data_IF_475832360798
#
_entry.id   IF_475832360798
#
_cell.length_a   1.000
_cell.length_b   1.000
_cell.length_c   1.000
_cell.angle_alpha   90.00
_cell.angle_beta   90.00
_cell.angle_gamma   90.00
#
_symmetry.space_group_name_H-M   'P 1'
#
loop_
_entity.id
_entity.type
_entity.pdbx_description
1 polymer ?
#
# COMPACT_ATOMS: atom_id res chain seq x y z
N UNK A 1 -28.57 -0.90 -3.31
CA UNK A 1 -27.31 -0.67 -2.62
C UNK A 1 -26.15 -1.15 -3.69
N UNK A 2 -25.04 0.07 -4.07
CA UNK A 2 -23.98 -0.59 -4.92
C UNK A 2 -22.96 -1.28 -4.00
N UNK A 3 -22.53 -1.60 -5.18
CA UNK A 3 -21.42 -2.46 -4.02
C UNK A 3 -20.57 -2.15 -3.54
N UNK A 4 -19.79 -0.80 -3.43
CA UNK A 4 -19.46 -0.02 -2.02
C UNK A 4 -19.82 0.00 -0.75
N UNK A 5 -21.30 0.29 -1.26
CA UNK A 5 -22.58 -0.01 0.40
C UNK A 5 -22.35 -1.44 0.60
N UNK A 6 -22.48 -2.43 0.22
CA UNK A 6 -22.30 -3.47 0.67
C UNK A 6 -21.33 -3.78 1.11
N UNK A 7 -19.61 -3.69 0.83
CA UNK A 7 -18.61 -3.57 1.47
C UNK A 7 -19.02 -2.85 2.72
N UNK A 8 -19.11 -1.78 2.53
CA UNK A 8 -19.06 -0.84 4.09
C UNK A 8 -20.40 -1.51 5.43
N UNK A 9 -21.31 -1.96 4.55
CA UNK A 9 -22.46 -2.92 5.22
C UNK A 9 -21.53 -3.49 6.37
N UNK A 10 -21.15 -4.84 5.35
CA UNK A 10 -19.83 -5.98 5.85
C UNK A 10 -18.76 -5.58 6.77
N UNK A 11 -18.25 -4.51 6.22
CA UNK A 11 -17.45 -4.03 7.78
C UNK A 11 -17.77 -3.65 8.71
N UNK A 12 -19.04 -2.47 8.68
CA UNK A 12 -19.71 -2.44 10.27
C UNK A 12 -20.37 -3.86 10.51
N UNK A 13 -20.71 -4.65 10.56
CA UNK A 13 -21.10 -5.94 10.71
C UNK A 13 -20.04 -6.80 11.41
N UNK A 14 -18.77 -6.53 10.77
CA UNK A 14 -17.36 -7.19 11.49
C UNK A 14 -17.16 -6.25 12.37
N UNK A 15 -17.57 -4.95 12.38
CA UNK A 15 -16.91 -4.11 13.68
C UNK A 15 -17.82 -4.20 14.83
N UNK A 16 -19.16 -4.43 14.64
CA UNK A 16 -20.33 -5.18 15.46
C UNK A 16 -19.64 -6.29 16.53
N UNK A 17 -19.50 -7.05 15.62
CA UNK A 17 -18.79 -8.96 16.03
C UNK A 17 -17.02 -8.45 16.66
N UNK A 18 -16.72 -7.40 16.12
CA UNK A 18 -15.29 -7.15 16.76
C UNK A 18 -15.47 -6.47 18.45
N UNK A 19 -16.51 -5.57 18.47
CA UNK A 19 -16.39 -5.15 19.69
C UNK A 19 -17.47 -6.07 20.50
N UNK A 20 -18.62 -6.66 20.17
CA UNK A 20 -18.74 -7.77 20.91
C UNK A 20 -17.82 -8.69 21.36
N UNK A 21 -16.89 -9.00 20.41
CA UNK A 21 -15.82 -10.33 21.03
C UNK A 21 -15.25 -9.64 22.03
N UNK A 22 -14.56 -8.49 21.60
CA UNK A 22 -13.52 -7.71 22.41
C UNK A 22 -14.40 -7.85 24.02
N UNK A 23 -15.66 -7.20 24.05
CA UNK A 23 -16.19 -6.92 25.08
C UNK A 23 -16.46 -8.40 26.02
N UNK A 24 -16.87 -9.90 25.23
CA UNK A 24 -16.82 -11.10 26.07
C UNK A 24 -15.52 -11.45 26.13
N UNK A 25 -14.57 -10.79 26.35
CA UNK A 25 -13.42 -11.02 26.78
C UNK A 25 -12.49 -11.73 25.48
N UNK A 26 -12.93 -11.33 24.34
CA UNK A 26 -11.82 -11.87 23.38
C UNK A 26 -11.92 -13.39 22.54
N UNK A 27 -12.91 -13.55 22.96
CA UNK A 27 -12.83 -15.32 22.62
C UNK A 27 -12.64 -15.90 20.82
N UNK A 28 -13.29 -15.14 20.50
CA UNK A 28 -12.84 -15.61 18.57
C UNK A 28 -11.85 -14.70 17.84
N UNK A 29 -10.93 -14.02 18.67
CA UNK A 29 -10.21 -13.08 18.29
C UNK A 29 -10.03 -11.98 17.46
N UNK A 30 -11.44 -11.52 17.75
CA UNK A 30 -12.10 -10.38 16.83
C UNK A 30 -12.01 -8.92 17.33
N UNK A 31 -11.95 -9.33 18.86
CA UNK A 31 -11.68 -8.12 19.50
C UNK A 31 -10.37 -7.46 19.48
N UNK A 32 -9.11 -8.48 19.56
CA UNK A 32 -7.96 -8.00 19.45
C UNK A 32 -7.99 -6.97 18.01
N UNK A 33 -8.31 -7.65 16.78
CA UNK A 33 -8.56 -6.90 15.66
C UNK A 33 -9.49 -5.38 15.64
N UNK A 34 -10.41 -5.27 15.94
CA UNK A 34 -10.99 -4.34 16.70
C UNK A 34 -10.13 -3.31 17.24
N UNK A 35 -9.32 -3.38 18.55
CA UNK A 35 -8.22 -2.81 19.30
C UNK A 35 -7.50 -2.18 18.45
N UNK A 36 -6.59 -3.21 17.36
CA UNK A 36 -5.74 -2.77 16.34
C UNK A 36 -6.21 -2.13 15.57
N UNK A 37 -7.51 -1.73 14.94
CA UNK A 37 -8.08 -0.72 14.18
C UNK A 37 -8.43 0.12 15.11
N UNK A 38 -8.60 0.60 15.76
CA UNK A 38 -8.76 1.78 16.92
C UNK A 38 -6.95 2.03 17.44
N UNK A 39 -6.09 1.59 17.70
CA UNK A 39 -4.53 1.53 17.84
C UNK A 39 -4.37 2.24 16.64
N UNK A 40 -4.42 1.94 15.81
CA UNK A 40 -3.82 2.80 14.23
C UNK A 40 -3.71 3.87 14.23
N UNK A 41 -4.69 4.75 14.89
CA UNK A 41 -4.68 6.05 15.01
C UNK A 41 -3.67 7.07 15.33
N UNK A 42 -2.65 6.66 16.08
CA UNK A 42 -1.34 6.98 16.43
C UNK A 42 -0.14 6.95 15.63
N UNK A 43 0.05 5.91 15.18
CA UNK A 43 1.08 5.97 13.92
C UNK A 43 0.71 6.61 12.62
N UNK A 44 -0.99 6.51 12.39
CA UNK A 44 -1.61 7.01 11.25
C UNK A 44 -1.56 8.73 11.13
N UNK A 45 -1.72 9.27 12.65
CA UNK A 45 -1.82 10.92 12.78
C UNK A 45 -0.20 11.14 12.40
N UNK A 46 0.57 9.79 13.08
CA UNK A 46 1.96 10.45 13.12
C UNK A 46 2.64 10.73 11.56
N UNK A 47 2.17 9.80 10.92
CA UNK A 47 2.42 9.59 9.33
C UNK A 47 1.65 10.88 8.69
N UNK A 48 0.19 11.15 8.69
CA UNK A 48 -0.58 11.88 7.61
C UNK A 48 -0.92 13.45 8.33
N UNK A 49 -1.03 13.81 9.14
CA UNK A 49 -1.38 15.14 9.67
C UNK A 49 -0.20 16.09 9.50
N UNK A 50 1.10 15.88 9.53
CA UNK A 50 1.99 16.57 8.69
C UNK A 50 2.26 16.88 7.60
N UNK A 51 1.97 15.61 6.90
CA UNK A 51 1.84 16.24 5.16
C UNK A 51 0.54 16.56 4.71
N UNK A 52 -0.43 16.52 5.59
CA UNK A 52 -1.46 17.13 5.13
C UNK A 52 -1.95 18.47 5.42
N UNK A 53 -1.40 18.83 7.17
CA UNK A 53 -0.75 20.32 7.39
C UNK A 53 -0.14 21.02 5.83
N UNK A 54 0.95 20.52 5.76
CA UNK A 54 2.39 20.95 4.76
C UNK A 54 1.81 20.52 2.84
N UNK A 55 0.18 19.97 2.77
CA UNK A 55 0.28 19.90 1.87
C UNK A 55 0.19 20.98 0.42
N UNK A 56 -0.37 22.28 1.01
CA UNK A 56 -0.46 23.42 0.01
C UNK A 56 1.33 23.67 -0.23
N UNK A 57 1.79 23.78 1.11
CA UNK A 57 3.81 23.84 0.63
C UNK A 57 3.99 23.09 0.05
N UNK A 58 3.91 21.95 -0.05
CA UNK A 58 4.30 20.78 -0.63
C UNK A 58 4.12 20.83 -2.44
N UNK A 59 2.77 21.31 -2.67
CA UNK A 59 2.37 21.63 -4.05
C UNK A 59 3.08 22.70 -4.28
N UNK A 60 3.00 23.76 -3.66
CA UNK A 60 3.96 25.29 -4.28
C UNK A 60 5.35 24.88 -4.57
N UNK A 61 5.86 23.88 -3.59
CA UNK A 61 7.32 23.76 -3.77
C UNK A 61 7.27 23.09 -4.71
N UNK A 62 6.72 21.94 -5.26
CA UNK A 62 7.12 20.74 -6.19
C UNK A 62 6.07 21.20 -7.49
N UNK A 63 5.41 21.72 -7.51
CA UNK A 63 4.55 21.93 -8.91
C UNK A 63 5.19 22.97 -10.16
N UNK A 64 6.10 23.79 -9.72
CA UNK A 64 6.90 24.34 -10.71
C UNK A 64 7.90 23.43 -11.34
N UNK A 65 8.14 22.18 -10.50
CA UNK A 65 8.88 21.65 -11.59
C UNK A 65 8.36 20.28 -12.08
N UNK A 66 7.14 19.94 -11.36
CA UNK A 66 6.60 18.76 -11.32
C UNK A 66 5.33 18.97 -12.77
N UNK A 67 5.10 20.53 -12.66
CA UNK A 67 3.91 21.03 -13.38
C UNK A 67 4.43 20.63 -15.27
N UNK A 68 5.50 21.73 -15.54
CA UNK A 68 6.18 20.66 -16.61
C UNK A 68 6.77 19.76 -17.24
N UNK A 69 6.90 18.84 -16.63
CA UNK A 69 7.17 17.55 -16.71
C UNK A 69 5.89 16.60 -17.41
N UNK A 70 4.87 16.97 -16.22
CA UNK A 70 3.02 15.83 -16.68
C UNK A 70 2.69 16.56 -17.51
N UNK A 71 2.50 18.41 -17.40
CA UNK A 71 1.65 18.53 -18.69
C UNK A 71 2.84 18.64 -20.23
N UNK A 72 3.83 18.53 -20.31
CA UNK A 72 4.46 17.40 -21.55
C UNK A 72 3.59 16.52 -22.11
N UNK A 73 3.08 15.30 -21.12
CA UNK A 73 2.83 14.18 -21.82
C UNK A 73 0.74 14.37 -21.79
N UNK A 74 0.58 15.61 -21.47
CA UNK A 74 -0.70 15.87 -20.95
C UNK A 74 -1.63 14.90 -19.94
N UNK A 75 -0.51 14.71 -18.81
CA UNK A 75 -1.15 14.51 -18.00
C UNK A 75 -1.43 15.43 -16.80
N UNK A 76 -1.96 14.75 -15.95
CA UNK A 76 -2.20 15.81 -14.55
C UNK A 76 -0.89 15.57 -14.06
N UNK A 77 -0.54 16.99 -12.95
CA UNK A 77 0.28 16.90 -11.72
C UNK A 77 0.11 16.46 -10.75
N UNK A 78 -0.78 16.60 -10.74
CA UNK A 78 -1.50 15.50 -8.97
C UNK A 78 -0.39 14.17 -9.63
N UNK A 79 -0.71 13.33 -10.44
CA UNK A 79 -0.21 11.83 -10.71
C UNK A 79 1.24 12.10 -10.35
N UNK A 80 2.19 12.84 -9.86
CA UNK A 80 3.47 13.13 -9.06
C UNK A 80 3.14 12.57 -7.57
N UNK A 81 1.93 12.70 -7.00
CA UNK A 81 1.44 12.78 -5.43
C UNK A 81 1.81 11.13 -5.09
N UNK A 82 0.91 10.66 -5.81
CA UNK A 82 0.41 8.94 -5.61
C UNK A 82 1.75 8.13 -6.74
N UNK A 83 2.74 8.54 -7.61
CA UNK A 83 3.68 7.84 -7.37
C UNK A 83 5.03 7.98 -6.43
N UNK A 84 5.05 9.22 -5.34
CA UNK A 84 6.68 8.79 -4.44
C UNK A 84 5.27 8.49 -3.00
N UNK A 85 4.22 9.39 -2.61
CA UNK A 85 3.61 8.98 -1.46
C UNK A 85 2.31 8.07 -1.50
N UNK A 86 1.85 6.99 -0.25
CA UNK A 86 1.09 6.24 -0.18
C UNK A 86 -0.38 7.30 0.09
N UNK A 87 -0.91 6.74 -0.34
CA UNK A 87 -2.19 7.26 -0.06
C UNK A 87 -2.72 7.58 1.67
N UNK A 88 -2.78 7.12 2.44
CA UNK A 88 -2.33 7.25 3.66
C UNK A 88 -1.79 7.78 4.18
N UNK A 89 -0.19 7.86 3.61
CA UNK A 89 1.28 8.69 3.79
C UNK A 89 1.12 10.32 3.53
N UNK A 90 0.05 10.73 2.96
CA UNK A 90 0.30 12.08 2.56
C UNK A 90 0.02 12.27 0.64
N UNK A 91 -0.38 11.02 -0.03
CA UNK A 91 -0.43 10.89 -1.25
C UNK A 91 -2.11 11.50 -1.69
N UNK A 92 -2.24 10.97 -1.17
CA UNK A 92 -4.05 11.80 -0.96
C UNK A 92 -4.16 13.08 -1.14
N UNK A 93 -3.96 13.96 0.22
CA UNK A 93 -3.72 15.02 0.54
C UNK A 93 -2.86 15.77 -0.71
N UNK A 94 -1.70 15.50 -0.84
CA UNK A 94 -0.97 16.08 -1.88
C UNK A 94 -1.58 15.88 -3.37
N UNK A 95 -2.55 14.95 -3.50
CA UNK A 95 -3.15 14.85 -4.76
C UNK A 95 -4.11 16.20 -4.80
N UNK A 96 -5.11 16.13 -3.88
CA UNK A 96 -5.89 17.30 -3.86
C UNK A 96 -5.48 18.68 -3.92
N UNK A 97 -3.83 18.75 -3.29
CA UNK A 97 -3.49 20.44 -3.37
C UNK A 97 -2.62 20.15 -4.90
N UNK A 98 -2.52 19.84 -5.63
CA UNK A 98 -1.68 19.52 -6.85
C UNK A 98 -2.68 19.97 -8.31
N UNK A 99 -3.67 19.59 -7.90
CA UNK A 99 -5.45 19.50 -8.86
C UNK A 99 -6.40 20.17 -8.37
N UNK A 100 -7.06 20.93 -9.40
CA UNK A 100 -8.78 20.75 -8.96
C UNK A 100 -9.78 19.48 -9.67
N UNK A 101 -9.18 18.67 -10.47
CA UNK A 101 -9.76 17.82 -10.98
C UNK A 101 -9.90 16.30 -10.87
N UNK A 102 -11.12 16.18 -9.63
CA UNK A 102 -11.43 15.19 -9.14
C UNK A 102 -11.38 13.57 -9.41
N UNK A 103 -11.15 13.51 -10.41
CA UNK A 103 -10.38 12.15 -11.50
C UNK A 103 -9.08 12.17 -11.04
N UNK A 104 -8.19 12.91 -11.42
CA UNK A 104 -6.81 12.81 -11.04
C UNK A 104 -6.37 12.50 -9.76
N UNK A 105 -7.24 13.46 -8.48
CA UNK A 105 -6.60 13.62 -7.34
C UNK A 105 -6.80 11.79 -6.77
N UNK A 106 -8.39 10.90 -7.31
CA UNK A 106 -9.02 9.62 -7.37
C UNK A 106 -7.80 8.99 -8.04
N UNK A 107 -7.32 9.22 -9.21
CA UNK A 107 -6.53 8.34 -9.84
C UNK A 107 -4.63 8.27 -8.83
N UNK A 108 -4.47 9.52 -8.74
CA UNK A 108 -3.56 9.26 -8.35
C UNK A 108 -3.26 9.20 -6.43
N UNK A 109 -3.87 9.85 -5.79
CA UNK A 109 -3.85 10.10 -4.72
C UNK A 109 -4.31 8.95 -3.71
N UNK A 110 -5.69 7.87 -4.30
CA UNK A 110 -5.98 6.39 -3.46
C UNK A 110 -5.85 5.57 -4.47
N UNK A 111 -5.24 5.58 -5.96
CA UNK A 111 -5.19 4.03 -6.58
C UNK A 111 -3.45 4.29 -6.73
N UNK A 112 -3.29 5.18 -7.88
CA UNK A 112 -1.68 4.95 -7.52
C UNK A 112 -0.80 4.97 -6.18
N UNK A 113 -1.28 5.94 -5.21
CA UNK A 113 -0.29 6.15 -4.03
C UNK A 113 -0.40 4.72 -3.37
N UNK A 114 -2.02 4.28 -3.39
CA UNK A 114 -2.17 2.78 -2.70
C UNK A 114 -1.76 1.55 -3.61
N UNK A 115 -0.65 1.76 -4.24
CA UNK A 115 0.50 0.94 -5.44
C UNK A 115 1.99 1.48 -5.51
N UNK A 116 1.95 2.25 -6.07
CA UNK A 116 3.50 2.90 -6.42
C UNK A 116 4.06 3.64 -5.01
N UNK A 117 3.41 4.60 -4.94
CA UNK A 117 3.59 5.41 -3.83
C UNK A 117 4.25 4.34 -2.39
N UNK A 118 2.91 3.59 -1.94
CA UNK A 118 3.03 2.59 -0.81
C UNK A 118 4.36 1.50 -0.88
N UNK A 119 4.24 1.58 -2.09
CA UNK A 119 6.20 0.57 -2.62
C UNK A 119 6.79 1.23 -2.45
N UNK A 120 7.53 2.92 -3.17
CA UNK A 120 8.61 3.62 -3.30
C UNK A 120 8.72 3.61 -1.52
N UNK A 121 7.62 4.63 -0.79
CA UNK A 121 8.25 4.83 1.27
C UNK A 121 8.08 3.90 1.64
N UNK A 122 7.43 2.69 1.85
CA UNK A 122 6.78 1.66 2.35
C UNK A 122 7.48 0.46 2.16
N UNK A 123 6.72 -0.24 1.26
CA UNK A 123 7.51 -1.84 0.66
C UNK A 123 9.06 -1.82 0.69
N UNK A 124 9.61 -1.45 -0.28
CA UNK A 124 10.60 -1.40 -0.46
C UNK A 124 11.55 -1.26 1.16
N UNK A 125 11.80 0.31 1.51
CA UNK A 125 12.59 0.44 2.86
C UNK A 125 11.89 -0.66 4.02
N UNK A 126 11.22 -1.16 4.19
CA UNK A 126 10.62 -1.77 5.24
C UNK A 126 10.83 -3.28 4.72
N UNK A 127 10.82 -4.28 4.26
CA UNK A 127 11.01 -4.91 3.76
C UNK A 127 13.19 -5.32 4.14
N UNK A 128 13.49 -4.45 3.47
CA UNK A 128 14.78 -4.43 3.45
C UNK A 128 15.82 -3.71 4.88
N UNK A 129 14.63 -3.42 5.75
CA UNK A 129 14.59 -3.53 7.38
C UNK A 129 15.03 -5.31 7.99
N UNK A 130 13.58 -5.95 7.05
CA UNK A 130 13.21 -7.06 7.67
C UNK A 130 13.86 -8.15 7.33
N UNK A 131 13.89 -8.29 6.37
CA UNK A 131 14.21 -10.05 5.41
C UNK A 131 15.86 -9.83 5.85
N UNK A 132 16.78 -11.01 5.38
CA UNK A 132 17.90 -11.30 5.64
C UNK A 132 18.85 -10.50 4.45
N UNK A 133 19.91 -10.46 4.51
CA UNK A 133 20.28 -9.54 2.78
C UNK A 133 21.02 -10.88 1.98
N UNK A 134 20.89 -12.32 2.51
CA UNK A 134 20.87 -13.02 1.54
C UNK A 134 19.87 -13.15 0.57
N UNK A 135 18.80 -12.33 0.85
CA UNK A 135 17.02 -12.40 0.52
C UNK A 135 16.56 -11.27 -0.43
N UNK A 136 17.89 -9.96 -0.02
CA UNK A 136 17.49 -8.99 -1.13
C UNK A 136 17.29 -9.20 -3.06
N UNK A 137 18.10 -9.82 -3.30
CA UNK A 137 18.30 -10.36 -4.58
C UNK A 137 16.50 -10.88 -5.30
N UNK A 138 15.82 -11.65 -4.09
CA UNK A 138 14.94 -12.22 -4.21
C UNK A 138 13.72 -11.51 -4.61
N UNK A 139 14.12 -10.16 -3.41
CA UNK A 139 12.94 -9.26 -3.27
C UNK A 139 12.80 -8.33 -4.61
N UNK A 140 14.35 -8.00 -5.07
CA UNK A 140 14.58 -6.88 -5.96
C UNK A 140 13.57 -7.51 -7.40
N UNK A 141 14.18 -8.72 -7.63
CA UNK A 141 13.27 -9.90 -9.09
C UNK A 141 11.74 -9.49 -8.59
N UNK A 142 11.39 -9.58 -7.70
CA UNK A 142 9.85 -9.68 -7.46
C UNK A 142 9.12 -7.86 -7.27
N UNK A 143 9.77 -7.19 -6.93
CA UNK A 143 9.55 -5.72 -6.80
C UNK A 143 9.78 -5.17 -8.18
N UNK A 144 10.83 -5.64 -9.02
CA UNK A 144 11.04 -5.45 -10.67
C UNK A 144 9.37 -5.89 -10.98
N UNK A 145 9.13 -6.86 -10.88
CA UNK A 145 8.33 -7.19 -12.06
C UNK A 145 6.74 -6.83 -11.27
N UNK A 146 6.72 -6.62 -10.00
CA UNK A 146 5.41 -5.83 -9.48
C UNK A 146 5.20 -4.37 -9.96
N UNK A 147 6.45 -3.55 -10.16
CA UNK A 147 6.05 -2.13 -10.27
C UNK A 147 5.89 -1.66 -11.80
N UNK A 148 6.32 -3.31 -13.11
CA UNK A 148 5.76 -3.05 -14.34
C UNK A 148 4.39 -3.11 -14.56
N UNK A 149 3.71 -4.01 -13.48
CA UNK A 149 2.21 -4.26 -13.93
C UNK A 149 1.94 -3.08 -13.08
N UNK A 150 2.26 -1.78 -12.37
CA UNK A 150 0.90 -0.93 -11.54
C UNK A 150 0.45 -0.65 -12.81
N UNK A 151 0.57 -0.32 -13.94
CA UNK A 151 -0.22 1.08 -14.46
C UNK A 151 -1.19 -0.03 -15.31
N UNK A 152 -1.43 -1.60 -15.42
CA UNK A 152 -2.25 -2.43 -15.33
C UNK A 152 -3.17 -2.29 -14.53
N UNK A 153 -3.21 -2.17 -12.96
CA UNK A 153 -3.80 -2.03 -11.83
C UNK A 153 -4.66 -0.51 -12.37
N UNK A 154 -4.05 0.63 -12.24
CA UNK A 154 -4.31 2.18 -12.44
C UNK A 154 -5.29 1.99 -13.65
N UNK A 155 -4.90 1.68 -14.94
CA UNK A 155 -6.37 1.22 -16.12
C UNK A 155 -7.65 0.41 -15.12
N UNK A 156 -7.49 -0.44 -14.69
CA UNK A 156 -8.98 -1.74 -14.42
C UNK A 156 -9.25 -0.37 -12.71
N UNK A 157 -8.72 0.60 -12.42
CA UNK A 157 -9.34 0.73 -11.56
C UNK A 157 -9.55 2.18 -11.83
N UNK A 158 -9.36 2.67 -12.63
CA UNK A 158 -9.95 3.91 -13.57
C UNK A 158 -11.09 3.62 -14.11
N UNK A 159 -11.16 2.35 -15.10
CA UNK A 159 -12.19 1.89 -15.46
C UNK A 159 -13.28 1.78 -14.83
N UNK A 160 -12.87 0.81 -13.45
CA UNK A 160 -13.81 0.88 -12.36
C UNK A 160 -14.56 1.92 -12.17
N UNK A 161 -13.78 3.08 -11.34
CA UNK A 161 -14.55 4.14 -11.14
C UNK A 161 -15.52 4.55 -12.02
N UNK A 162 -15.39 4.30 -13.49
CA UNK A 162 -16.24 4.90 -14.26
C UNK A 162 -15.58 6.36 -15.03
N UNK A 163 -14.27 6.44 -14.70
CA UNK A 163 -13.30 7.60 -15.88
C UNK A 163 -13.17 7.37 -16.86
N UNK A 164 -13.03 8.78 -17.84
CA UNK A 164 -13.02 8.65 -18.80
C UNK A 164 -11.50 8.27 -19.64
N UNK A 165 -11.41 6.62 -20.20
CA UNK A 165 -10.14 6.01 -20.46
C UNK A 165 -9.35 6.57 -20.80
N UNK A 166 -9.40 8.05 -22.03
CA UNK A 166 -8.87 8.70 -22.79
C UNK A 166 -8.28 9.40 -21.51
N UNK A 167 -8.25 10.14 -20.60
CA UNK A 167 -8.01 10.75 -19.53
C UNK A 167 -7.21 9.97 -18.90
N UNK A 168 -7.79 8.47 -18.46
CA UNK A 168 -6.51 7.35 -17.29
C UNK A 168 -5.14 7.17 -18.19
N UNK A 169 -5.56 6.71 -19.64
CA UNK A 169 -4.01 6.25 -20.57
C UNK A 169 -3.50 7.61 -20.03
N UNK A 170 -3.76 8.46 -20.57
CA UNK A 170 -2.59 10.12 -20.88
C UNK A 170 -2.25 9.69 -19.38
N UNK A 171 -2.40 10.47 -18.05
CA UNK A 171 -2.22 9.88 -16.87
C UNK A 171 -1.34 9.06 -16.66
N UNK A 172 -1.49 7.35 -17.37
CA UNK A 172 -0.68 6.68 -17.41
C UNK A 172 0.89 6.63 -18.01
N UNK A 173 0.94 7.33 -18.77
CA UNK A 173 2.25 7.39 -19.46
C UNK A 173 3.14 7.84 -18.23
N UNK A 174 2.95 8.74 -17.66
CA UNK A 174 4.51 9.20 -16.27
C UNK A 174 4.80 8.13 -15.66
N UNK A 175 3.74 7.05 -15.30
CA UNK A 175 3.90 5.85 -14.37
C UNK A 175 4.43 5.19 -14.99
N UNK A 176 4.16 4.61 -16.43
CA UNK A 176 5.42 3.91 -17.21
C UNK A 176 6.79 3.86 -17.19
N UNK A 177 7.19 5.68 -17.61
CA UNK A 177 7.80 5.86 -17.66
C UNK A 177 8.79 5.69 -16.33
N UNK A 178 8.39 5.66 -15.19
CA UNK A 178 8.82 5.82 -13.47
C UNK A 178 8.93 4.77 -13.12
N UNK A 179 7.94 3.50 -13.67
CA UNK A 179 7.96 2.28 -13.26
C UNK A 179 9.38 1.97 -14.26
N UNK A 180 9.50 2.00 -15.71
CA UNK A 180 10.91 2.00 -16.13
C UNK A 180 12.03 2.59 -15.67
N UNK A 181 12.43 3.51 -15.27
CA UNK A 181 13.57 3.79 -14.82
C UNK A 181 13.53 3.59 -12.96
N UNK A 182 12.27 3.02 -12.03
CA UNK A 182 12.64 2.28 -10.77
C UNK A 182 13.31 0.63 -11.54
N UNK A 183 12.87 -0.38 -12.09
CA UNK A 183 13.31 -1.11 -12.90
C UNK A 183 14.35 -1.15 -13.02
N UNK A 184 15.27 -0.83 -14.14
CA UNK A 184 16.17 -0.22 -14.43
C UNK A 184 17.32 0.02 -13.49
N UNK A 185 16.90 0.97 -12.29
CA UNK A 185 17.42 1.56 -11.16
C UNK A 185 17.50 -0.27 -10.37
N UNK A 186 16.76 -0.84 -10.03
CA UNK A 186 16.76 -2.02 -9.16
C UNK A 186 17.70 -3.05 -10.11
N UNK A 187 17.43 -3.08 -11.11
CA UNK A 187 18.36 -4.25 -12.14
C UNK A 187 20.03 -3.77 -12.02
N UNK A 188 20.35 -2.62 -12.39
CA UNK A 188 21.63 -2.10 -12.38
C UNK A 188 22.45 -2.16 -11.14
N UNK A 189 21.99 -0.78 -9.79
CA UNK A 189 22.52 -0.85 -9.04
C UNK A 189 21.44 -0.83 -7.58
N UNK A 190 20.86 -2.40 -7.67
CA UNK A 190 19.90 -2.52 -6.15
C UNK A 190 20.20 -2.10 -5.11
N UNK A 191 21.48 -2.16 -4.63
CA UNK A 191 22.44 -1.24 -3.34
C UNK A 191 22.44 0.00 -3.31
N UNK A 192 22.39 0.77 -4.46
CA UNK A 192 22.06 2.33 -4.53
C UNK A 192 20.98 2.80 -4.38
N UNK A 193 19.95 2.20 -5.56
CA UNK A 193 18.36 2.60 -5.23
C UNK A 193 18.22 2.72 -3.91
N UNK A 194 18.40 1.32 -3.16
CA UNK A 194 18.02 0.46 -1.73
C UNK A 194 18.29 2.00 -0.75
N UNK A 195 19.48 2.12 -0.90
CA UNK A 195 20.29 3.80 -0.14
C UNK A 195 19.47 4.95 -0.43
N UNK A 196 19.33 4.94 -1.66
CA UNK A 196 18.33 6.19 -2.03
C UNK A 196 17.06 6.31 -1.66
N UNK A 197 16.39 5.04 -1.80
CA UNK A 197 14.83 4.85 -1.07
C UNK A 197 15.07 5.11 0.46
N UNK A 198 15.88 4.25 1.35
CA UNK A 198 15.86 4.86 2.85
C UNK A 198 16.09 6.59 2.97
N UNK A 199 17.49 7.14 2.10
CA UNK A 199 17.52 8.16 2.38
C UNK A 199 16.31 9.09 2.14
N UNK A 200 15.67 8.95 1.12
CA UNK A 200 14.33 9.54 0.60
C UNK A 200 13.26 9.57 1.47
N UNK A 201 12.99 8.12 1.82
CA UNK A 201 11.44 7.81 3.26
C UNK A 201 11.72 8.61 4.43
N UNK A 202 13.25 8.15 4.69
CA UNK A 202 14.18 9.25 6.21
C UNK A 202 13.85 10.63 6.20
N UNK A 203 13.84 11.15 4.45
CA UNK A 203 14.02 12.92 4.30
C UNK A 203 12.51 13.08 4.11
N UNK A 204 11.74 11.98 4.08
CA UNK A 204 10.00 12.61 3.90
C UNK A 204 9.60 12.53 5.51
N UNK A 205 10.06 11.46 5.96
CA UNK A 205 9.33 11.57 7.45
C UNK A 205 10.24 12.64 8.19
N UNK A 206 11.05 13.09 8.03
CA UNK A 206 11.67 14.43 8.49
C UNK A 206 10.93 15.36 8.15
N UNK A 207 10.18 15.83 7.34
CA UNK A 207 9.80 17.02 6.70
C UNK A 207 8.18 16.82 7.13
N UNK A 208 7.68 15.65 7.24
CA UNK A 208 6.56 15.52 7.67
C UNK A 208 6.28 15.53 9.43
N UNK A 209 7.49 15.67 10.33
CA UNK A 209 7.50 15.58 11.52
C UNK A 209 7.71 16.81 11.45
N UNK A 210 8.49 17.56 10.89
CA UNK A 210 8.39 19.16 11.20
C UNK A 210 7.50 19.79 10.92
N UNK A 211 6.45 19.39 9.65
CA UNK A 211 5.31 20.07 9.40
C UNK A 211 4.26 19.68 10.59
N UNK A 212 4.21 18.70 11.13
CA UNK A 212 3.67 18.00 12.23
C UNK A 212 3.57 19.36 13.80
N UNK A 213 4.97 19.39 13.71
CA UNK A 213 5.43 20.19 15.39
C UNK A 213 4.86 21.63 14.78
N UNK A 214 5.22 22.27 13.39
CA UNK A 214 4.60 23.54 13.12
C UNK A 214 3.00 23.41 13.77
N UNK A 215 3.03 22.73 12.47
CA UNK A 215 1.12 23.12 12.70
C UNK A 215 0.33 22.77 13.87
N UNK A 216 0.86 21.94 14.94
CA UNK A 216 0.70 21.58 16.45
C UNK A 216 1.10 22.75 17.52
N UNK A 217 2.33 23.21 17.22
CA UNK A 217 2.44 24.36 17.68
C UNK A 217 1.73 25.86 17.36
N UNK A 218 1.48 25.95 16.02
CA UNK A 218 0.53 27.20 15.62
C UNK A 218 -0.91 27.09 16.33
N UNK A 219 -1.27 25.75 15.85
CA UNK A 219 -2.44 25.28 16.38
C UNK A 219 -3.06 25.52 18.13
N UNK A 220 -2.11 24.99 19.06
CA UNK A 220 -2.16 25.66 20.38
C UNK A 220 -1.96 26.69 20.87
N UNK A 221 -0.81 27.50 20.34
CA UNK A 221 -0.25 28.86 21.08
C UNK A 221 -0.80 30.12 19.96
N UNK A 222 -1.65 29.90 19.32
CA UNK A 222 -1.86 30.62 18.38
C UNK A 222 -0.72 31.45 17.78
N UNK A 223 0.28 31.43 18.36
CA UNK A 223 1.73 31.94 17.32
C UNK A 223 1.93 31.64 15.79
N UNK A 224 1.98 31.89 14.97
CA UNK A 224 2.51 31.81 13.66
C UNK A 224 3.91 31.89 13.43
N UNK A 225 4.23 30.66 12.97
CA UNK A 225 5.46 30.31 12.49
C UNK A 225 5.59 30.45 11.07
N UNK A 226 4.88 30.49 10.34
CA UNK A 226 4.95 30.03 8.55
C UNK A 226 4.69 31.42 8.33
N UNK A 227 6.06 32.01 7.19
CA UNK A 227 5.54 33.07 6.30
C UNK A 227 4.24 33.34 6.00
N UNK A 228 4.14 33.97 5.20
CA UNK A 228 2.49 34.70 4.49
C UNK A 228 2.73 33.85 3.24
N UNK A 229 1.89 32.80 3.13
CA UNK A 229 1.68 32.42 1.68
C UNK A 229 2.17 31.05 1.69
N UNK A 230 2.37 30.45 2.75
CA UNK A 230 3.18 29.19 3.19
C UNK A 230 2.12 28.40 4.50
N UNK A 231 0.86 28.96 4.52
CA UNK A 231 -0.37 28.49 5.68
C UNK A 231 -0.27 26.92 5.44
N UNK A 232 -0.09 26.43 6.66
CA UNK A 232 -0.22 24.85 7.08
C UNK A 232 -1.92 24.79 7.18
N UNK A 233 -2.80 23.71 6.59
CA UNK A 233 -3.67 23.40 7.11
C UNK A 233 -3.84 23.15 8.34
N UNK A 234 -5.31 23.00 8.63
CA UNK A 234 -5.39 22.93 10.54
C UNK A 234 -4.79 21.67 10.59
N UNK A 235 -4.12 21.49 11.96
CA UNK A 235 -4.10 19.61 12.01
C UNK A 235 -5.21 18.91 12.64
N UNK A 236 -5.91 19.79 12.62
CA UNK A 236 -7.28 19.36 13.55
C UNK A 236 -8.28 17.97 12.20
N UNK A 237 -7.98 19.01 11.57
CA UNK A 237 -8.88 18.49 10.08
C UNK A 237 -8.15 17.52 9.70
N UNK A 238 -6.59 17.52 9.63
CA UNK A 238 -5.93 16.40 9.73
C UNK A 238 -6.07 15.04 10.35
N UNK A 239 -6.61 15.44 11.70
CA UNK A 239 -7.09 14.32 12.88
C UNK A 239 -8.24 13.95 12.88
N UNK A 240 -8.87 14.70 12.36
CA UNK A 240 -10.70 14.39 12.23
C UNK A 240 -10.55 13.43 11.03
N UNK A 241 -9.91 13.46 9.90
CA UNK A 241 -9.38 12.55 8.66
C UNK A 241 -9.34 11.03 9.49
N UNK A 242 -8.05 10.96 10.28
CA UNK A 242 -6.87 10.38 10.49
C UNK A 242 -8.57 9.72 11.46
N UNK A 243 -9.41 10.18 12.29
CA UNK A 243 -10.45 9.62 12.99
C UNK A 243 -11.87 8.94 12.41
N UNK A 244 -11.62 9.37 11.50
CA UNK A 244 -12.81 8.55 10.34
C UNK A 244 -12.29 7.33 9.80
N UNK A 245 -10.73 7.30 9.23
CA UNK A 245 -10.24 6.47 8.71
C UNK A 245 -9.85 5.16 10.07
N UNK A 246 -9.71 5.38 11.36
CA UNK A 246 -9.80 4.56 12.63
C UNK A 246 -11.15 4.09 13.09
N UNK A 247 -12.64 4.63 12.27
CA UNK A 247 -13.88 4.18 13.01
C UNK A 247 -13.67 2.77 11.37
N UNK A 248 -13.60 3.17 10.23
CA UNK A 248 -13.60 2.65 9.40
C UNK A 248 -12.38 0.69 9.46
N UNK A 249 -11.63 1.50 10.12
CA UNK A 249 -10.52 0.16 10.77
C UNK A 249 -11.28 -0.68 11.58
N UNK A 250 -12.23 -0.23 12.47
CA UNK A 250 -12.34 -1.33 13.64
C UNK A 250 -13.45 -2.38 12.64
N UNK A 251 -13.99 -2.20 11.95
CA UNK A 251 -14.83 -2.97 11.01
C UNK A 251 -13.63 -3.90 10.00
N UNK A 252 -12.85 -3.15 8.86
CA UNK A 252 -11.97 -3.76 8.29
C UNK A 252 -10.91 -4.74 8.28
N UNK A 253 -10.14 -4.82 9.79
CA UNK A 253 -9.12 -5.55 10.55
C UNK A 253 -10.22 -7.15 10.76
N UNK A 254 -11.27 -6.95 11.75
CA UNK A 254 -12.07 -7.68 11.91
C UNK A 254 -12.40 -8.72 10.57
N UNK A 255 -13.03 -7.90 9.66
CA UNK A 255 -13.54 -8.65 8.63
C UNK A 255 -11.94 -8.77 7.36
N UNK A 256 -11.08 -8.70 7.49
CA UNK A 256 -9.53 -9.08 7.05
C UNK A 256 -9.50 -9.99 7.46
N UNK A 257 -9.27 -10.40 8.91
CA UNK A 257 -8.95 -11.65 9.62
C UNK A 257 -9.78 -12.63 9.21
N UNK A 258 -11.64 -11.96 9.04
CA UNK A 258 -12.22 -13.27 8.97
C UNK A 258 -12.29 -14.19 7.49
N UNK A 259 -11.72 -13.30 6.28
CA UNK A 259 -11.34 -13.37 5.21
C UNK A 259 -10.47 -14.24 4.72
N UNK A 260 -9.08 -13.90 5.52
CA UNK A 260 -7.88 -14.58 5.43
C UNK A 260 -7.77 -15.78 6.47
N UNK A 261 -8.70 -15.62 7.43
CA UNK A 261 -9.30 -17.29 7.72
C UNK A 261 -9.70 -18.38 7.44
N UNK A 262 -11.01 -17.75 6.74
CA UNK A 262 -11.71 -18.64 5.88
C UNK A 262 -11.59 -18.69 4.63
N UNK A 263 -10.55 -17.62 3.83
CA UNK A 263 -10.09 -17.93 2.76
C UNK A 263 -8.74 -18.64 2.35
N UNK A 264 -8.21 -19.39 3.82
CA UNK A 264 -6.65 -19.32 3.74
C UNK A 264 -6.44 -20.57 2.79
N UNK A 265 -7.61 -22.01 3.05
CA UNK A 265 -7.21 -23.10 2.35
C UNK A 265 -7.81 -22.79 0.42
N UNK A 266 -8.17 -22.23 0.09
CA UNK A 266 -8.62 -22.38 -1.13
C UNK A 266 -7.39 -20.88 -1.80
N UNK A 267 -6.99 -20.10 -1.05
CA UNK A 267 -6.15 -19.65 -1.77
C UNK A 267 -4.32 -20.64 -1.83
N UNK A 268 -4.33 -21.11 -0.32
CA UNK A 268 -3.32 -22.23 -0.37
C UNK A 268 -2.94 -23.22 -1.68
N UNK A 269 -4.47 -23.40 -1.35
CA UNK A 269 -4.77 -24.48 -2.72
C UNK A 269 -3.93 -23.89 -4.18
N UNK A 270 -4.18 -22.39 -4.35
CA UNK A 270 -3.78 -21.75 -5.53
C UNK A 270 -2.16 -21.73 -5.48
N UNK A 271 -1.77 -21.31 -4.26
CA UNK A 271 -0.60 -21.48 -4.16
C UNK A 271 0.46 -22.95 -4.33
N UNK A 272 -0.18 -24.18 -4.16
CA UNK A 272 0.47 -25.10 -4.82
C UNK A 272 0.71 -25.46 -6.50
N UNK A 273 -0.55 -24.90 -7.27
CA UNK A 273 -0.32 -24.39 -8.62
C UNK A 273 0.68 -23.37 -9.02
N UNK A 274 1.25 -22.68 -8.40
CA UNK A 274 2.11 -22.40 -8.72
C UNK A 274 3.55 -22.71 -8.23
N UNK A 275 3.99 -23.79 -7.56
CA UNK A 275 5.11 -24.48 -7.19
C UNK A 275 5.80 -23.85 -5.86
N UNK A 276 5.41 -23.31 -5.14
CA UNK A 276 5.78 -22.61 -3.72
C UNK A 276 5.50 -23.50 -2.87
N UNK A 277 6.32 -23.39 -1.69
CA UNK A 277 5.77 -23.58 -0.17
C UNK A 277 4.74 -23.19 0.52
N UNK A 278 4.51 -24.03 1.63
CA UNK A 278 3.33 -23.53 2.51
C UNK A 278 3.61 -22.39 3.32
N UNK A 279 4.87 -21.99 3.69
CA UNK A 279 4.69 -20.21 4.16
C UNK A 279 4.73 -19.81 3.01
N UNK A 280 5.00 -19.77 1.63
CA UNK A 280 4.96 -18.85 0.32
C UNK A 280 3.79 -18.74 0.45
N UNK A 281 2.69 -19.64 0.29
CA UNK A 281 1.28 -19.24 0.46
C UNK A 281 0.70 -18.32 1.05
N UNK A 282 0.99 -18.99 2.57
CA UNK A 282 0.89 -18.25 3.70
C UNK A 282 0.85 -16.37 3.24
N UNK A 283 2.36 -16.04 2.97
CA UNK A 283 2.95 -14.91 2.39
C UNK A 283 2.02 -14.26 1.40
N UNK A 284 1.21 -14.77 0.92
CA UNK A 284 0.52 -13.98 -0.43
C UNK A 284 -0.79 -13.42 0.35
N UNK A 285 -1.19 -14.60 1.25
CA UNK A 285 -2.51 -14.23 2.29
C UNK A 285 -2.29 -13.17 2.99
N UNK A 286 -1.38 -13.44 3.90
CA UNK A 286 -1.07 -11.69 4.54
C UNK A 286 -0.81 -11.03 3.96
N UNK A 287 0.48 -10.38 2.70
CA UNK A 287 -0.08 -9.50 2.26
C UNK A 287 -0.93 -8.65 1.76
N UNK A 288 -2.41 -9.30 1.51
CA UNK A 288 -3.65 -9.13 1.16
C UNK A 288 -3.91 -7.67 2.42
N UNK A 289 -3.29 -8.19 3.89
CA UNK A 289 -4.16 -7.34 4.75
C UNK A 289 -2.56 -6.52 5.30
N UNK A 290 -1.79 -6.55 5.39
CA UNK A 290 -0.15 -6.03 5.77
C UNK A 290 1.10 -7.00 5.43
N UNK A 291 2.04 -5.93 4.34
CA UNK A 291 3.16 -6.96 3.91
C UNK A 291 4.25 -7.34 5.21
N UNK A 292 4.29 -6.56 6.39
CA UNK A 292 5.13 -6.80 7.72
C UNK A 292 4.94 -8.41 7.08
N UNK A 293 3.78 -8.63 8.37
CA UNK A 293 3.51 -10.23 8.31
C UNK A 293 4.30 -11.22 7.40
N UNK A 294 4.02 -10.93 5.75
CA UNK A 294 4.76 -11.32 5.10
C UNK A 294 6.12 -11.53 4.95
N UNK A 295 6.94 -10.53 5.46
CA UNK A 295 8.40 -10.22 5.14
C UNK A 295 9.09 -10.59 6.37
N UNK A 296 8.51 -10.83 7.95
CA UNK A 296 9.23 -11.99 8.33
C UNK A 296 9.26 -13.20 8.36
N UNK A 297 7.98 -13.88 7.87
CA UNK A 297 8.28 -15.03 7.46
C UNK A 297 8.91 -15.51 6.27
N UNK A 298 9.57 -14.10 5.55
CA UNK A 298 10.23 -14.79 3.89
C UNK A 298 11.27 -15.24 4.11
N UNK A 299 11.76 -15.56 5.13
CA UNK A 299 13.16 -16.51 5.27
C UNK A 299 12.89 -18.31 5.26
N UNK A 300 11.51 -18.29 5.48
CA UNK A 300 11.12 -19.39 5.42
C UNK A 300 10.45 -19.92 4.23
N UNK A 301 10.06 -18.67 3.16
CA UNK A 301 9.62 -19.60 1.86
C UNK A 301 10.97 -19.76 0.45
N UNK A 302 10.56 -20.72 -0.09
CA UNK A 302 11.60 -21.09 -1.28
C UNK A 302 11.87 -19.71 -2.07
N UNK A 303 12.66 -19.73 -3.01
CA UNK A 303 13.27 -18.75 -3.89
C UNK A 303 12.00 -18.67 -4.53
N UNK A 304 11.29 -19.51 -5.57
CA UNK A 304 10.22 -19.01 -6.17
C UNK A 304 8.97 -18.03 -5.54
N UNK A 305 8.67 -18.79 -4.59
CA UNK A 305 7.85 -17.97 -3.27
C UNK A 305 8.49 -16.55 -2.69
N UNK A 306 9.66 -16.57 -2.63
CA UNK A 306 10.43 -15.31 -2.06
C UNK A 306 9.84 -13.92 -3.51
N UNK A 307 10.14 -14.39 -4.47
CA UNK A 307 10.27 -13.39 -5.62
C UNK A 307 8.28 -12.80 -6.11
N UNK A 308 7.74 -14.51 -6.10
CA UNK A 308 6.16 -14.64 -5.84
C UNK A 308 6.01 -13.35 -5.20
N UNK A 309 5.94 -13.98 -3.69
CA UNK A 309 5.63 -13.03 -2.90
C UNK A 309 5.63 -11.34 -2.76
N UNK A 310 6.75 -10.57 -3.07
CA UNK A 310 7.68 -9.76 -3.18
C UNK A 310 6.90 -9.16 -4.74
N UNK A 311 6.78 -9.83 -5.08
CA UNK A 311 6.35 -8.80 -6.81
C UNK A 311 4.56 -8.96 -6.54
N UNK A 312 3.48 -10.03 -5.35
CA UNK A 312 2.50 -9.97 -5.34
C UNK A 312 2.46 -8.32 -4.25
N UNK A 313 3.07 -8.18 -3.45
CA UNK A 313 3.22 -7.05 -2.28
C UNK A 313 3.17 -5.60 -3.17
N UNK A 314 4.05 -5.73 -3.99
CA UNK A 314 4.21 -4.44 -4.77
C UNK A 314 2.42 -3.70 -4.93
N UNK A 315 1.77 -4.52 -5.50
CA UNK A 315 0.32 -3.83 -5.52
C UNK A 315 -0.52 -4.21 -5.11
N UNK A 316 -0.69 -5.74 -4.44
CA UNK A 316 -1.58 -5.92 -3.50
C UNK A 316 -1.83 -5.39 -1.93
N UNK A 317 -0.27 -5.47 -1.92
CA UNK A 317 -0.28 -5.53 -0.23
C UNK A 317 -1.28 -3.95 0.22
N UNK A 318 -2.01 -4.30 1.20
CA UNK A 318 -2.96 -3.40 2.14
C UNK A 318 -4.31 -3.64 1.23
N UNK A 319 -4.27 -4.42 0.29
CA UNK A 319 -5.78 -3.99 -0.34
C UNK A 319 -7.18 -4.64 0.21
N UNK A 320 -6.58 -5.13 1.12
CA UNK A 320 -7.88 -5.67 2.11
C UNK A 320 -7.49 -5.05 3.53
N UNK A 321 -6.27 -4.45 3.91
CA UNK A 321 -6.08 -3.82 5.43
C UNK A 321 -6.39 -2.41 5.45
N UNK A 322 -5.04 -1.64 5.38
CA UNK A 322 -4.68 -0.20 6.26
C UNK A 322 -5.75 0.68 4.43
N UNK A 323 -5.29 -0.10 3.23
CA UNK A 323 -5.50 1.40 2.39
C UNK A 323 -7.28 1.07 1.91
N UNK A 324 -7.41 -0.27 2.08
CA UNK A 324 -9.17 -0.44 2.45
C UNK A 324 -9.97 0.31 2.98
N UNK A 325 -9.80 0.67 4.46
CA UNK A 325 -9.69 0.96 5.97
C UNK A 325 -9.85 2.57 5.07
N UNK A 326 -8.25 2.93 4.68
CA UNK A 326 -8.03 4.67 4.10
C UNK A 326 -9.50 5.34 3.43
N UNK A 327 -9.11 4.02 2.51
CA UNK A 327 -10.01 4.77 0.91
C UNK A 327 -11.47 4.75 1.94
N UNK A 328 -12.17 3.67 2.70
CA UNK A 328 -13.25 3.53 2.93
C UNK A 328 -13.43 4.76 3.96
N UNK A 329 -12.83 5.48 4.14
CA UNK A 329 -13.18 6.44 5.34
C UNK A 329 -12.82 8.24 4.71
N UNK A 330 -12.27 8.33 3.64
CA UNK A 330 -12.00 9.41 2.74
C UNK A 330 -13.00 9.37 1.52
N UNK A 331 -12.98 8.22 0.59
CA UNK A 331 -13.85 8.39 -0.26
C UNK A 331 -14.43 6.80 -0.75
N UNK A 332 -15.42 6.27 -0.07
CA UNK A 332 -15.78 5.21 -0.27
C UNK A 332 -16.60 4.51 -1.07
N UNK A 333 -16.92 5.71 -2.06
CA UNK A 333 -16.96 4.75 -3.86
C UNK A 333 -15.77 4.80 -4.23
N UNK A 334 -14.98 4.76 -4.42
CA UNK A 334 -13.88 4.17 -4.91
C UNK A 334 -12.87 3.01 -4.56
N UNK A 335 -13.38 2.00 -3.17
CA UNK A 335 -13.22 1.02 -2.36
C UNK A 335 -12.92 -0.04 -3.42
N UNK A 336 -14.18 -0.40 -4.20
CA UNK A 336 -14.52 -1.23 -5.20
C UNK A 336 -13.44 -1.37 -6.06
N UNK A 337 -12.84 -0.18 -6.91
CA UNK A 337 -12.03 0.10 -7.96
C UNK A 337 -10.39 0.24 -7.16
N UNK A 338 -10.11 0.66 -5.99
CA UNK A 338 -8.99 0.70 -5.73
C UNK A 338 -8.51 -1.24 -5.49
N UNK A 339 -9.37 -1.92 -4.81
CA UNK A 339 -9.49 -3.44 -4.41
C UNK A 339 -9.01 -3.95 -6.19
N UNK A 340 -9.92 -3.76 -7.11
CA UNK A 340 -9.79 -4.56 -8.19
C UNK A 340 -8.15 -4.40 -8.71
N UNK A 341 -8.02 -3.07 -8.92
CA UNK A 341 -6.85 -2.50 -9.72
C UNK A 341 -5.50 -3.28 -8.68
N UNK A 342 -5.72 -2.98 -7.39
CA UNK A 342 -4.53 -3.84 -7.25
C UNK A 342 -4.72 -5.09 -7.32
N UNK A 343 -5.47 -5.77 -6.95
CA UNK A 343 -5.42 -7.30 -7.13
C UNK A 343 -5.20 -7.64 -8.57
N UNK A 344 -5.50 -6.68 -9.33
CA UNK A 344 -5.42 -7.14 -11.14
C UNK A 344 -4.00 -6.87 -11.29
N UNK A 345 -3.15 -5.67 -10.82
CA UNK A 345 -1.88 -5.65 -10.66
C UNK A 345 -1.19 -7.02 -9.60
N UNK A 346 -1.56 -6.87 -8.94
CA UNK A 346 -0.94 -8.01 -7.77
C UNK A 346 -1.15 -9.43 -8.79
N UNK A 347 -1.84 -10.18 -8.97
CA UNK A 347 -2.01 -11.11 -10.30
C UNK A 347 -1.51 -11.15 -11.12
N UNK A 348 -1.50 -10.06 -11.85
CA UNK A 348 -0.30 -10.25 -13.12
C UNK A 348 1.13 -9.59 -12.62
N UNK A 349 1.52 -9.12 -11.83
CA UNK A 349 2.45 -9.18 -11.28
C UNK A 349 3.30 -10.17 -10.47
N UNK A 350 2.43 -11.19 -10.41
CA UNK A 350 2.72 -13.04 -9.97
C UNK A 350 2.83 -13.35 -11.43
N UNK A 351 2.57 -12.90 -11.77
CA UNK A 351 2.10 -14.28 -13.23
C UNK A 351 3.54 -13.82 -14.25
N UNK A 352 3.92 -12.24 -14.05
CA UNK A 352 4.87 -11.77 -14.73
C UNK A 352 6.32 -12.21 -14.01
N UNK A 353 6.53 -12.28 -12.74
CA UNK A 353 7.20 -12.48 -11.95
C UNK A 353 7.68 -14.34 -12.24
N UNK A 354 6.99 -14.88 -12.30
CA UNK A 354 6.86 -16.61 -12.64
C UNK A 354 7.06 -16.80 -14.13
N UNK A 355 6.64 -16.28 -14.80
CA UNK A 355 7.30 -16.40 -16.54
C UNK A 355 8.93 -15.65 -16.55
N UNK A 356 9.36 -14.66 -16.16
CA UNK A 356 10.81 -14.37 -15.90
C UNK A 356 11.81 -15.05 -15.07
N UNK A 357 11.22 -15.62 -14.12
CA UNK A 357 11.80 -16.09 -13.01
C UNK A 357 12.05 -17.71 -12.44
N UNK A 358 10.77 -18.27 -13.33
CA UNK A 358 10.37 -19.74 -12.78
C UNK A 358 11.65 -20.65 -13.03
N UNK A 359 11.78 -20.52 -14.21
CA UNK A 359 13.07 -21.21 -14.68
C UNK A 359 14.37 -21.31 -14.41
N UNK A 360 14.69 -20.29 -13.83
CA UNK A 360 15.91 -19.95 -13.12
C UNK A 360 15.65 -20.16 -11.45
N UNK A 361 14.25 -19.97 -11.01
CA UNK A 361 14.18 -20.84 -9.55
C UNK A 361 13.16 -22.07 -9.68
N UNK A 362 13.21 -23.03 -9.49
CA UNK A 362 12.71 -24.43 -9.85
C UNK A 362 11.98 -24.39 -8.67
N UNK A 363 10.51 -25.18 -9.09
CA UNK A 363 9.63 -25.65 -7.33
C UNK A 363 10.60 -25.99 -6.58
N UNK A 364 9.90 -26.17 -5.56
CA UNK A 364 11.05 -27.59 -4.17
C UNK A 364 10.43 -28.65 -4.70
N UNK A 365 11.41 -29.32 -4.40
CA UNK A 365 11.30 -30.77 -4.98
C UNK A 365 10.36 -31.61 -4.14
N UNK A 366 9.33 -32.65 -4.49
CA UNK A 366 8.67 -33.67 -3.65
C UNK A 366 9.65 -33.91 -2.31
N UNK A 367 10.81 -34.25 -2.23
CA UNK A 367 11.31 -34.81 -0.87
C UNK A 367 11.69 -33.86 -0.72
N UNK A 368 12.09 -32.43 -0.64
CA UNK A 368 12.11 -30.87 0.39
C UNK A 368 10.98 -30.33 0.80
N UNK A 369 9.78 -31.10 0.27
CA UNK A 369 8.24 -30.61 0.59
C UNK A 369 8.32 -31.46 1.87
N UNK A 370 8.67 -32.87 1.84
CA UNK A 370 8.54 -34.16 3.03
C UNK A 370 9.32 -33.78 4.22
N UNK A 371 10.46 -33.14 3.65
CA UNK A 371 11.43 -32.76 5.04
C UNK A 371 10.71 -31.52 5.60
N UNK A 372 10.71 -30.74 5.21
CA UNK A 372 9.91 -29.86 5.69
C UNK A 372 8.78 -29.59 6.56
N UNK A 373 7.75 -30.92 5.84
CA UNK A 373 6.92 -31.10 6.44
C UNK A 373 7.21 -32.13 8.54
N UNK A 374 7.94 -32.69 7.63
CA UNK A 374 8.54 -33.48 8.86
C UNK A 374 9.25 -32.83 9.93
N UNK A 375 9.68 -31.60 9.71
CA UNK A 375 10.73 -31.02 10.78
C UNK A 375 9.64 -30.06 11.17
N UNK A 376 8.37 -29.48 10.96
CA UNK A 376 7.11 -28.37 11.26
C UNK A 376 6.14 -29.58 12.04
N UNK A 377 6.23 -31.09 12.01
CA UNK A 377 5.55 -31.82 12.99
C UNK A 377 5.90 -32.38 13.98
N UNK A 378 7.33 -31.91 14.51
CA UNK A 378 8.26 -32.10 15.35
C UNK A 378 8.23 -31.21 16.71
N UNK A 379 7.30 -30.01 16.05
CA UNK A 379 7.63 -28.35 17.29
C UNK A 379 6.15 -28.57 17.92
N UNK A 380 5.44 -29.61 17.65
CA UNK A 380 3.81 -29.68 17.99
C UNK A 380 3.39 -30.12 19.41
#
# INVERSE_FOLDING_TARGET
MGINDIIVWILMICMVLGGLDRAIGNKFGLGEKFEEGFNAMGPLALSMVGVYALSPVLAKVLGPIVKPVYELFGADPAMFAGTLLANDMGGWPLAQAMTDNPDAQRLSGLILGAMMGATVVFTIPVALGIIDKSDRPFLAKGVLAGIVTIPIGVIVSGAAAGMPMGFVFVNVIPIILTAALIAFGLWRAPDAMTKGFMAFGKGLVFVISIGLVIGVFETVTKVRIMPEGWELLPVEDGIAIVGSIAMMLLGAFPAVHLIVTFGAKPLSALGKLVGINKSAAGGLIATLANNIAMFEIFKNMDRRGKILNAAFAVAAAFALGDHLGFTAGVAPDMIAPMIAGKLVAGITAVALAYLLFAKSNPAVSADEEAAEDAAAGSEG
#
